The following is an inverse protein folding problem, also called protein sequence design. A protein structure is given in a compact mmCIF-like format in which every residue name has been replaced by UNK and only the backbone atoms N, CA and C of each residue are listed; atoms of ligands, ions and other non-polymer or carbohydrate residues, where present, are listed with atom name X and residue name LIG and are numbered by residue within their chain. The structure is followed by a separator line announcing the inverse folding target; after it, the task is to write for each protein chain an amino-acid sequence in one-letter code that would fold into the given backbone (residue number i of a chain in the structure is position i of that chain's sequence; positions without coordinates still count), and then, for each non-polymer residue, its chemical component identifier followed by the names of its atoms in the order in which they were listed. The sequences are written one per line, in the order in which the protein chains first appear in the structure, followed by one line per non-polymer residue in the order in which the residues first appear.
data_IF_235475378170
#
_entry.id   IF_235475378170
#
_cell.length_a   1.000
_cell.length_b   1.000
_cell.length_c   1.000
_cell.angle_alpha   90.00
_cell.angle_beta   90.00
_cell.angle_gamma   90.00
#
_symmetry.space_group_name_H-M   'P 1'
#
loop_
_entity.id
_entity.type
_entity.pdbx_description
1 polymer ?
#
# COMPACT_ATOMS: atom_id res chain seq x y z
N UNK A 1 -17.26 -18.19 8.13
CA UNK A 1 -17.86 -16.64 8.88
C UNK A 1 -18.95 -16.06 8.71
N UNK A 2 -19.64 -15.96 9.03
CA UNK A 2 -20.78 -15.02 8.72
C UNK A 2 -20.33 -13.21 9.45
N UNK A 3 -19.99 -12.79 7.90
CA UNK A 3 -19.73 -11.39 8.11
C UNK A 3 -20.51 -10.41 7.56
N UNK A 4 -20.40 -9.12 8.64
CA UNK A 4 -21.19 -7.87 8.22
C UNK A 4 -19.64 -6.88 7.67
N UNK A 5 -20.67 -5.83 6.55
CA UNK A 5 -19.58 -5.11 6.09
C UNK A 5 -20.80 -3.84 6.21
N UNK A 6 -19.84 -2.77 7.54
CA UNK A 6 -20.83 -1.50 7.60
C UNK A 6 -20.54 -0.11 6.87
N UNK A 7 -21.04 0.51 6.19
CA UNK A 7 -20.55 1.84 5.69
C UNK A 7 -22.35 2.70 5.61
N UNK A 8 -21.19 4.09 6.08
CA UNK A 8 -22.03 4.94 5.77
C UNK A 8 -22.61 5.70 4.81
N UNK A 9 -21.76 5.20 3.76
CA UNK A 9 -22.00 5.36 2.20
C UNK A 9 -22.24 4.10 1.09
N UNK A 10 -22.82 4.14 0.53
CA UNK A 10 -22.53 3.43 -0.79
C UNK A 10 -21.22 2.90 -1.13
N UNK A 11 -21.15 1.57 -1.49
CA UNK A 11 -19.75 1.22 -1.45
C UNK A 11 -18.99 1.97 -2.41
N UNK A 12 -19.18 2.39 -3.54
CA UNK A 12 -18.72 2.79 -4.73
C UNK A 12 -18.37 4.32 -4.66
N UNK A 13 -18.87 4.85 -3.45
CA UNK A 13 -19.06 6.17 -3.30
C UNK A 13 -18.12 6.64 -1.75
N UNK A 14 -16.80 5.40 -1.65
CA UNK A 14 -15.97 6.07 -0.59
C UNK A 14 -15.24 6.45 -1.70
N UNK A 15 -14.18 7.20 -0.61
CA UNK A 15 -13.13 8.20 -1.46
C UNK A 15 -11.81 7.28 -2.21
N UNK A 16 -11.69 5.97 -1.84
CA UNK A 16 -10.94 5.13 -2.95
C UNK A 16 -11.41 5.63 -4.34
N UNK A 17 -12.86 5.81 -4.76
CA UNK A 17 -13.50 6.01 -5.91
C UNK A 17 -12.68 7.71 -6.32
N UNK A 18 -12.22 8.26 -6.10
CA UNK A 18 -11.08 8.92 -6.64
C UNK A 18 -9.94 9.07 -6.77
N UNK A 19 -8.98 8.12 -6.18
CA UNK A 19 -8.02 7.49 -6.58
C UNK A 19 -7.38 7.63 -8.11
N UNK A 20 -6.37 7.86 -8.70
CA UNK A 20 -6.42 7.97 -10.30
C UNK A 20 -4.64 7.54 -10.21
N UNK A 21 -3.59 7.55 -9.69
CA UNK A 21 -2.20 6.97 -9.90
C UNK A 21 -1.90 6.10 -10.08
N UNK A 22 -2.28 5.10 -9.33
CA UNK A 22 -2.17 3.85 -9.32
C UNK A 22 -1.70 3.39 -8.20
N UNK A 23 -1.23 1.72 -7.64
CA UNK A 23 -0.52 1.29 -6.47
C UNK A 23 0.63 0.41 -6.54
N UNK A 24 1.96 1.07 -5.83
CA UNK A 24 3.07 1.20 -5.96
C UNK A 24 3.28 -0.78 -5.14
N UNK A 25 3.99 -1.41 -6.28
CA UNK A 25 4.50 -2.79 -6.35
C UNK A 25 5.39 -3.18 -6.69
N UNK A 26 6.35 -4.07 -6.07
CA UNK A 26 7.56 -4.23 -6.72
C UNK A 26 7.69 -5.58 -7.60
N UNK A 27 6.65 -5.39 -8.97
CA UNK A 27 6.41 -6.26 -9.47
C UNK A 27 7.20 -6.99 -10.98
N UNK A 28 8.45 -5.74 -10.78
CA UNK A 28 9.63 -6.10 -11.60
C UNK A 28 9.06 -5.79 -13.51
N UNK A 29 7.50 -5.32 -13.93
CA UNK A 29 7.15 -5.46 -15.42
C UNK A 29 8.11 -4.75 -16.38
N UNK A 30 8.53 -3.17 -15.83
CA UNK A 30 9.52 -2.46 -16.45
C UNK A 30 11.00 -2.80 -16.42
N UNK A 31 11.40 -2.88 -15.47
CA UNK A 31 12.87 -3.04 -15.25
C UNK A 31 13.18 -4.26 -13.99
N UNK A 32 14.03 -4.65 -14.08
CA UNK A 32 14.26 -5.51 -12.67
C UNK A 32 14.17 -4.63 -10.87
N UNK A 33 13.11 -5.56 -10.24
CA UNK A 33 12.86 -4.58 -9.29
C UNK A 33 12.93 -5.34 -7.59
N UNK A 34 13.28 -4.56 -6.64
CA UNK A 34 13.47 -5.61 -5.50
C UNK A 34 12.55 -4.85 -4.50
N UNK A 35 11.95 -6.04 -3.78
CA UNK A 35 10.39 -5.11 -2.52
C UNK A 35 11.09 -4.29 -1.23
N UNK A 36 12.89 -4.81 -1.65
CA UNK A 36 13.77 -4.26 -0.17
C UNK A 36 13.70 -2.41 -0.79
N UNK A 37 14.30 -2.12 -1.93
CA UNK A 37 14.06 -1.33 -2.40
C UNK A 37 12.88 -0.08 -2.54
N UNK A 38 11.52 -0.54 -2.27
CA UNK A 38 10.52 -0.15 -2.57
C UNK A 38 10.25 -0.23 0.14
N UNK A 39 10.85 -0.87 0.40
CA UNK A 39 10.93 -0.61 1.84
C UNK A 39 11.50 0.73 2.12
N UNK A 40 13.19 0.58 1.47
CA UNK A 40 14.15 1.37 1.70
C UNK A 40 13.43 2.81 1.29
N UNK A 41 12.76 3.02 0.68
CA UNK A 41 12.14 4.54 0.06
C UNK A 41 11.09 4.51 0.69
N UNK A 42 10.58 3.58 1.37
CA UNK A 42 8.87 4.26 2.28
C UNK A 42 9.18 4.37 3.73
N UNK A 43 10.76 3.79 4.25
CA UNK A 43 11.67 4.60 5.28
C UNK A 43 12.07 5.32 5.33
N UNK A 44 12.17 5.90 4.18
CA UNK A 44 12.78 7.00 4.31
C UNK A 44 12.02 8.30 3.74
N UNK A 45 10.82 7.94 3.06
CA UNK A 45 10.02 9.17 3.02
C UNK A 45 9.00 9.03 4.06
N UNK A 46 9.26 8.28 4.89
CA UNK A 46 8.68 8.20 6.25
C UNK A 46 9.32 9.37 7.19
N UNK A 47 10.18 9.62 6.55
CA UNK A 47 11.19 10.64 7.55
C UNK A 47 11.50 9.85 9.01
N UNK A 48 12.05 8.56 9.06
CA UNK A 48 11.92 7.69 9.81
C UNK A 48 11.22 7.45 11.00
N UNK A 49 10.34 8.02 10.59
CA UNK A 49 9.19 7.82 12.47
C UNK A 49 7.99 6.85 11.35
N UNK A 50 8.25 6.11 10.14
CA UNK A 50 7.19 4.56 10.37
C UNK A 50 7.73 3.74 10.65
N UNK A 51 6.62 2.65 11.42
CA UNK A 51 6.95 1.51 11.89
C UNK A 51 7.32 0.69 10.49
N UNK A 52 8.93 -0.48 10.96
CA UNK A 52 9.47 -0.39 9.97
C UNK A 52 9.40 -2.05 9.63
N UNK A 53 8.71 -2.30 10.82
CA UNK A 53 7.99 -3.95 10.62
C UNK A 53 6.63 -4.17 9.79
N UNK A 54 5.83 -2.82 10.00
CA UNK A 54 4.37 -2.59 9.44
C UNK A 54 5.10 -2.31 7.46
N UNK A 55 6.35 -1.50 7.58
CA UNK A 55 6.47 -1.38 6.11
C UNK A 55 6.97 -2.21 5.13
N UNK A 56 7.98 -3.29 6.22
CA UNK A 56 8.60 -4.67 5.55
C UNK A 56 7.28 -5.84 5.23
N UNK A 57 6.13 -5.58 5.81
CA UNK A 57 5.11 -6.58 5.57
C UNK A 57 4.14 -6.13 4.17
N UNK A 58 4.38 -4.03 4.60
CA UNK A 58 3.75 -3.68 3.12
C UNK A 58 3.79 -4.32 1.59
N UNK A 59 5.94 -4.07 1.47
CA UNK A 59 6.79 -4.43 0.77
C UNK A 59 6.72 -5.48 0.25
N UNK A 60 7.16 -6.56 1.06
CA UNK A 60 6.79 -7.91 0.62
C UNK A 60 6.02 -8.65 0.38
N UNK A 61 4.28 -8.46 1.11
CA UNK A 61 3.63 -9.52 0.49
C UNK A 61 2.92 -8.64 -0.62
#
# INVERSE_FOLDING_TARGET
FKTAVISKLFPTRSHTVAAQGGINAALGNMENDDWRWHMYDTVKGSDWLGDQDAIHYMAEE
#
